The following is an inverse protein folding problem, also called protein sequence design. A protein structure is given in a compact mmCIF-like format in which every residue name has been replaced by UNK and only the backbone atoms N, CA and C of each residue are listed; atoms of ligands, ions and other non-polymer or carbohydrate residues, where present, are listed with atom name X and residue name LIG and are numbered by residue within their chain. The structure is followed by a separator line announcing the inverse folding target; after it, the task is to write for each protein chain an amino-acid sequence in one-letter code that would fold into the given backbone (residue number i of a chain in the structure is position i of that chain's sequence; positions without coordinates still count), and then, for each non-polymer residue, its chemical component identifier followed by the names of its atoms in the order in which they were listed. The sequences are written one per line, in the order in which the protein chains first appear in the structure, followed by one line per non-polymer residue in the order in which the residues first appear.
data_IF_954379966790
#
_entry.id   IF_954379966790
#
_cell.length_a   1.000
_cell.length_b   1.000
_cell.length_c   1.000
_cell.angle_alpha   90.00
_cell.angle_beta   90.00
_cell.angle_gamma   90.00
#
_symmetry.space_group_name_H-M   'P 1'
#
loop_
_entity.id
_entity.type
_entity.pdbx_description
1 polymer ?
#
# COMPACT_ATOMS: atom_id res chain seq x y z
N UNK A 1 -35.39 15.25 -81.58
CA UNK A 1 -36.48 16.15 -82.43
C UNK A 1 -35.61 17.55 -81.49
N UNK A 2 -34.72 18.11 -82.05
CA UNK A 2 -34.43 19.52 -82.54
C UNK A 2 -34.13 19.70 -80.81
N UNK A 3 -32.52 20.11 -81.04
CA UNK A 3 -31.82 21.12 -80.89
C UNK A 3 -32.32 22.58 -80.35
N UNK A 4 -31.21 23.47 -79.06
CA UNK A 4 -30.89 24.65 -79.65
C UNK A 4 -29.65 25.01 -78.83
N UNK A 5 -28.87 25.38 -79.22
CA UNK A 5 -27.67 26.13 -78.72
C UNK A 5 -27.88 27.66 -78.51
N UNK A 6 -27.50 28.03 -77.35
CA UNK A 6 -27.28 29.40 -77.45
C UNK A 6 -25.62 29.60 -76.53
N UNK A 7 -24.58 30.13 -77.14
CA UNK A 7 -23.63 30.58 -76.63
C UNK A 7 -23.71 31.77 -75.92
N UNK A 8 -22.20 31.61 -75.05
CA UNK A 8 -21.68 32.99 -74.69
C UNK A 8 -22.13 33.62 -73.07
N UNK A 9 -21.02 33.87 -72.39
CA UNK A 9 -19.64 35.04 -72.21
C UNK A 9 -18.91 34.65 -71.42
N UNK A 10 -17.49 34.93 -71.54
CA UNK A 10 -16.41 34.75 -71.31
C UNK A 10 -16.47 36.16 -69.90
N UNK A 11 -16.12 35.76 -68.86
CA UNK A 11 -15.91 36.46 -68.01
C UNK A 11 -14.74 36.35 -66.64
N UNK A 12 -13.41 36.60 -67.07
CA UNK A 12 -11.85 36.40 -66.30
C UNK A 12 -12.04 36.70 -65.07
N UNK A 13 -12.67 36.26 -64.14
CA UNK A 13 -12.64 36.83 -62.53
C UNK A 13 -11.15 36.31 -62.12
N UNK A 14 -10.06 37.26 -62.01
CA UNK A 14 -8.31 36.84 -61.27
C UNK A 14 -9.02 36.79 -59.79
N UNK A 15 -9.12 35.99 -59.24
CA UNK A 15 -9.04 35.26 -57.75
C UNK A 15 -7.97 35.43 -57.38
N UNK A 16 -7.50 36.09 -56.46
CA UNK A 16 -6.32 35.98 -55.79
C UNK A 16 -6.89 34.60 -54.39
N UNK A 17 -6.10 33.79 -54.60
CA UNK A 17 -5.90 32.82 -54.24
C UNK A 17 -5.16 32.90 -52.77
N UNK A 18 -5.70 33.28 -51.96
CA UNK A 18 -4.84 33.73 -50.43
C UNK A 18 -5.08 31.85 -49.72
N UNK A 19 -3.86 31.23 -49.61
CA UNK A 19 -3.54 29.28 -49.42
C UNK A 19 -2.92 30.48 -48.34
N UNK A 20 -3.99 29.32 -46.99
CA UNK A 20 -3.75 29.14 -45.76
C UNK A 20 -2.52 28.45 -45.35
N UNK A 21 -1.74 29.33 -44.68
CA UNK A 21 -0.36 28.62 -44.09
C UNK A 21 -0.40 27.73 -43.05
N UNK A 22 -0.75 26.89 -43.44
CA UNK A 22 -1.18 25.56 -42.58
C UNK A 22 0.54 25.42 -41.74
N UNK A 23 0.29 26.11 -40.64
CA UNK A 23 1.75 25.76 -39.42
C UNK A 23 1.82 24.55 -39.37
N UNK A 24 2.68 23.74 -39.33
CA UNK A 24 3.04 22.19 -39.30
C UNK A 24 3.54 22.54 -37.33
N UNK A 25 2.45 21.88 -36.76
CA UNK A 25 2.98 21.86 -35.54
C UNK A 25 3.77 20.79 -35.48
N UNK A 26 5.33 20.94 -35.18
CA UNK A 26 6.21 20.20 -35.71
C UNK A 26 5.59 18.93 -34.07
N UNK A 27 5.29 17.52 -34.60
CA UNK A 27 5.61 16.63 -33.02
C UNK A 27 7.09 17.03 -32.50
N UNK A 28 6.45 17.04 -31.15
CA UNK A 28 7.24 16.76 -30.30
C UNK A 28 8.51 16.18 -30.43
N UNK A 29 9.73 16.19 -30.84
CA UNK A 29 10.78 15.33 -31.07
C UNK A 29 10.17 14.37 -29.55
N UNK A 30 11.01 13.06 -29.40
CA UNK A 30 11.36 12.64 -28.06
C UNK A 30 12.39 13.30 -27.42
N UNK A 31 12.20 13.48 -26.43
CA UNK A 31 13.29 14.17 -25.27
C UNK A 31 14.25 13.30 -24.99
N UNK A 32 15.00 12.93 -25.72
CA UNK A 32 16.27 11.81 -25.36
C UNK A 32 16.73 12.10 -23.89
N UNK A 33 16.80 11.02 -22.82
CA UNK A 33 17.01 11.25 -21.62
C UNK A 33 18.86 11.57 -21.59
N UNK A 34 19.53 12.71 -20.91
CA UNK A 34 20.48 12.84 -20.66
C UNK A 34 21.31 11.84 -20.28
N UNK A 35 22.36 12.22 -21.36
CA UNK A 35 23.69 10.85 -21.75
C UNK A 35 24.23 9.94 -20.18
N UNK A 36 24.23 11.08 -19.44
CA UNK A 36 24.65 10.83 -18.25
C UNK A 36 23.45 10.68 -16.99
N UNK A 37 22.03 10.59 -17.08
CA UNK A 37 21.02 9.59 -16.57
C UNK A 37 21.42 8.27 -16.10
N UNK A 38 22.12 8.07 -15.21
CA UNK A 38 22.68 7.52 -14.34
C UNK A 38 21.24 6.65 -13.94
N UNK A 39 21.25 5.75 -14.82
CA UNK A 39 20.54 4.40 -14.18
C UNK A 39 21.35 3.81 -13.24
N UNK A 40 20.61 4.19 -11.86
CA UNK A 40 21.03 3.94 -10.35
C UNK A 40 21.55 2.78 -10.26
N UNK A 41 22.42 2.64 -10.26
CA UNK A 41 23.45 1.15 -9.62
C UNK A 41 21.57 0.03 -8.81
N UNK A 42 21.31 1.36 -8.30
CA UNK A 42 19.59 0.69 -7.17
C UNK A 42 18.81 -0.41 -7.62
N UNK A 43 18.91 -0.56 -8.95
CA UNK A 43 17.76 -1.57 -9.33
C UNK A 43 18.02 -2.61 -9.28
N UNK A 44 19.49 -2.84 -9.40
CA UNK A 44 19.19 -4.53 -8.72
C UNK A 44 18.80 -4.91 -7.90
N UNK A 45 18.34 -6.41 -8.37
CA UNK A 45 17.70 -7.11 -7.37
C UNK A 45 16.45 -6.29 -6.68
N UNK A 46 15.85 -5.19 -7.52
CA UNK A 46 14.03 -4.88 -7.41
C UNK A 46 13.42 -5.27 -8.74
N UNK A 47 12.46 -6.18 -7.61
CA UNK A 47 10.87 -6.71 -8.81
C UNK A 47 10.54 -5.55 -9.31
N UNK A 48 9.40 -5.90 -10.52
CA UNK A 48 8.38 -5.45 -10.57
C UNK A 48 7.15 -5.75 -10.29
N UNK A 49 6.50 -4.82 -9.55
CA UNK A 49 5.34 -5.18 -9.15
C UNK A 49 4.27 -4.85 -10.07
N UNK A 50 2.74 -5.25 -9.98
CA UNK A 50 1.83 -4.94 -10.50
C UNK A 50 1.03 -3.39 -9.18
N UNK A 51 0.19 -2.59 -10.01
CA UNK A 51 -0.48 -1.91 -8.73
C UNK A 51 -1.65 -2.60 -8.01
N UNK A 52 -1.71 -3.66 -7.98
CA UNK A 52 -2.45 -5.05 -7.45
C UNK A 52 -1.42 -6.46 -7.64
N UNK A 53 -1.43 -6.78 -5.80
CA UNK A 53 -1.01 -8.38 -6.01
C UNK A 53 -1.68 -8.95 -5.32
N UNK A 54 -0.91 -10.56 -5.17
CA UNK A 54 -1.68 -11.56 -3.90
C UNK A 54 -0.57 -11.33 -3.03
N UNK A 55 -1.10 -11.50 -1.63
CA UNK A 55 0.27 -11.70 -0.43
C UNK A 55 -0.09 -12.66 0.71
N UNK A 56 0.39 -13.40 0.53
CA UNK A 56 0.03 -14.05 2.12
C UNK A 56 -0.01 -13.30 3.27
N UNK A 57 -1.00 -13.22 4.65
CA UNK A 57 -0.68 -13.49 5.60
C UNK A 57 -0.37 -13.91 6.46
N UNK A 58 0.87 -13.75 7.17
CA UNK A 58 1.22 -14.91 7.88
C UNK A 58 1.29 -14.64 9.39
N UNK A 59 1.16 -15.62 9.95
CA UNK A 59 1.02 -17.33 9.69
C UNK A 59 -0.13 -17.99 9.05
N UNK A 60 -1.12 -17.57 9.25
CA UNK A 60 -2.44 -18.03 8.50
C UNK A 60 -2.25 -18.55 7.22
N UNK A 61 -1.33 -18.05 6.13
CA UNK A 61 -0.81 -18.17 4.83
C UNK A 61 -2.57 -17.60 4.12
N UNK A 62 -3.36 -17.01 4.68
CA UNK A 62 -4.55 -16.21 3.88
C UNK A 62 -4.13 -15.65 2.58
N UNK A 63 -4.44 -15.83 1.21
CA UNK A 63 -3.86 -14.73 0.85
C UNK A 63 -5.03 -13.90 0.71
N UNK A 64 -4.60 -12.68 0.04
CA UNK A 64 -5.36 -11.58 0.29
C UNK A 64 -5.01 -10.69 -1.06
N UNK A 65 -6.24 -9.74 -1.72
CA UNK A 65 -5.55 -8.91 -2.99
C UNK A 65 -4.97 -7.43 -2.28
N UNK A 66 -3.80 -7.33 -2.60
CA UNK A 66 -3.13 -5.66 -1.85
C UNK A 66 -2.99 -4.63 -2.85
N UNK A 67 -3.17 -3.63 -2.38
CA UNK A 67 -3.27 -2.12 -3.88
C UNK A 67 -1.79 -1.75 -3.19
N UNK A 68 -1.01 -1.79 -4.70
CA UNK A 68 0.27 -1.20 -4.41
C UNK A 68 -0.04 0.59 -4.42
N UNK A 69 0.60 1.12 -3.31
CA UNK A 69 -0.35 2.39 -3.55
C UNK A 69 1.01 3.48 -3.26
N UNK A 70 1.35 4.00 -4.33
CA UNK A 70 2.42 5.52 -4.39
C UNK A 70 2.32 6.25 -3.99
N UNK A 71 0.47 6.93 -3.97
CA UNK A 71 0.23 8.19 -2.84
C UNK A 71 0.23 7.93 -1.87
N UNK A 72 0.48 6.89 -1.35
CA UNK A 72 0.30 6.59 0.37
C UNK A 72 1.51 6.23 0.77
N UNK A 73 2.32 6.89 2.11
CA UNK A 73 3.75 7.17 2.49
C UNK A 73 3.31 5.76 3.54
N UNK A 74 2.60 5.59 4.27
CA UNK A 74 2.91 4.18 4.92
C UNK A 74 1.56 2.79 4.75
N UNK A 75 2.06 1.93 5.21
CA UNK A 75 0.73 0.72 4.87
C UNK A 75 0.00 0.80 5.33
N UNK A 76 -1.28 -0.06 4.94
CA UNK A 76 -2.83 -0.08 5.86
C UNK A 76 -3.26 -1.36 5.79
N UNK A 77 -4.02 -1.93 7.01
CA UNK A 77 -4.33 -3.17 7.31
C UNK A 77 -5.75 -3.36 7.71
N UNK A 78 -6.79 -3.80 7.09
CA UNK A 78 -7.92 -3.84 7.83
C UNK A 78 -7.83 -4.49 9.18
N UNK A 79 -9.17 -3.94 9.56
CA UNK A 79 -8.80 -4.63 11.51
C UNK A 79 -10.29 -3.68 11.93
N UNK A 80 -10.56 -4.94 12.30
CA UNK A 80 -12.20 -4.59 13.22
C UNK A 80 -11.61 -5.09 14.39
N UNK A 81 -12.72 -5.12 15.60
CA UNK A 81 -12.76 -5.70 17.02
C UNK A 81 -11.03 -4.86 17.66
N UNK A 82 -10.98 -3.69 17.63
CA UNK A 82 -9.57 -3.41 18.05
C UNK A 82 -9.48 -3.01 19.38
N UNK A 83 -8.56 -3.73 19.83
CA UNK A 83 -8.73 -3.35 21.13
C UNK A 83 -7.22 -3.10 21.94
N UNK A 84 -6.85 -2.46 23.00
CA UNK A 84 -5.68 -2.26 22.98
C UNK A 84 -5.53 -2.19 24.56
N UNK A 85 -4.40 -2.55 25.13
CA UNK A 85 -3.86 -4.00 26.54
C UNK A 85 -2.28 -4.02 26.44
N UNK A 86 -2.05 -3.81 27.82
CA UNK A 86 -1.21 -3.54 28.70
C UNK A 86 -0.63 -5.29 28.60
N UNK A 87 0.53 -5.67 28.63
CA UNK A 87 0.85 -7.04 29.19
C UNK A 87 2.38 -7.20 29.22
N UNK A 88 2.81 -7.21 30.62
CA UNK A 88 4.02 -7.15 30.85
C UNK A 88 4.30 -5.29 30.77
N UNK A 89 3.77 -5.07 31.03
CA UNK A 89 4.37 -3.23 30.94
C UNK A 89 4.35 -2.51 29.57
N UNK A 90 4.36 -3.75 28.22
CA UNK A 90 4.30 -3.18 26.90
C UNK A 90 2.92 -2.84 26.84
N UNK A 91 2.70 -1.98 25.54
CA UNK A 91 1.70 -2.01 25.14
C UNK A 91 1.48 -2.88 24.16
N UNK A 92 -0.25 -3.39 23.89
CA UNK A 92 -0.18 -4.40 23.05
C UNK A 92 -2.08 -4.14 22.19
N UNK A 93 -1.86 -4.20 21.06
CA UNK A 93 -2.96 -4.27 20.16
C UNK A 93 -3.57 -5.76 20.13
N UNK A 94 -4.90 -6.03 20.23
CA UNK A 94 -5.93 -7.22 19.16
C UNK A 94 -6.50 -7.08 18.84
N UNK A 95 -6.74 -7.84 17.68
CA UNK A 95 -7.30 -7.50 16.42
C UNK A 95 -7.74 -8.50 15.68
N UNK A 96 -8.80 -8.24 15.06
CA UNK A 96 -9.47 -9.34 13.88
C UNK A 96 -8.96 -8.97 12.32
N UNK A 97 -9.04 -9.53 11.30
CA UNK A 97 -8.26 -9.18 10.44
C UNK A 97 -9.73 -10.16 9.01
N UNK A 98 -10.97 -9.64 8.67
CA UNK A 98 -11.67 -10.29 8.42
C UNK A 98 -11.80 -9.88 6.31
N UNK A 99 -11.40 -10.72 5.90
CA UNK A 99 -10.79 -10.78 4.30
C UNK A 99 -11.71 -11.58 3.61
N UNK A 100 -11.80 -11.67 2.31
CA UNK A 100 -12.03 -12.90 1.47
C UNK A 100 -10.57 -13.27 0.76
N UNK A 101 -10.49 -14.40 1.11
CA UNK A 101 -9.05 -15.87 0.61
C UNK A 101 -9.33 -15.29 -0.82
N UNK A 102 -8.34 -14.48 -1.43
CA UNK A 102 -8.36 -14.45 -3.11
C UNK A 102 -7.96 -15.71 -4.11
N UNK A 103 -7.82 -16.77 -3.15
CA UNK A 103 -7.57 -17.94 -4.07
C UNK A 103 -9.02 -18.87 -3.79
N UNK A 104 -9.29 -18.69 -2.78
CA UNK A 104 -10.67 -19.94 -2.47
C UNK A 104 -11.90 -18.72 -2.48
N UNK A 105 -11.61 -17.79 -2.60
CA UNK A 105 -13.05 -16.90 -1.83
C UNK A 105 -13.42 -17.27 -1.28
N UNK A 106 -13.46 -17.65 -0.41
CA UNK A 106 -13.89 -17.77 1.05
C UNK A 106 -13.86 -16.88 2.28
N UNK A 107 -14.66 -16.69 2.86
CA UNK A 107 -14.50 -15.65 4.15
C UNK A 107 -13.62 -15.94 5.06
N UNK A 108 -12.47 -15.41 5.46
CA UNK A 108 -11.79 -15.93 6.66
C UNK A 108 -11.63 -14.71 7.90
N UNK A 109 -11.23 -15.25 8.76
CA UNK A 109 -11.15 -13.93 10.04
C UNK A 109 -10.05 -14.80 10.67
N UNK A 110 -9.27 -13.71 11.00
CA UNK A 110 -7.85 -14.22 11.39
C UNK A 110 -7.77 -13.51 12.76
N UNK A 111 -7.25 -13.83 13.74
CA UNK A 111 -7.19 -13.25 15.39
C UNK A 111 -5.87 -13.10 15.44
N UNK A 112 -5.42 -11.78 15.96
CA UNK A 112 -4.02 -11.96 16.06
C UNK A 112 -3.76 -10.99 17.04
N UNK A 113 -2.77 -10.66 18.25
CA UNK A 113 -2.45 -10.14 19.34
C UNK A 113 -1.34 -9.66 18.93
N UNK A 114 -0.62 -8.36 19.09
CA UNK A 114 0.64 -7.63 18.28
C UNK A 114 1.29 -6.78 19.60
N UNK A 115 2.67 -6.65 19.65
CA UNK A 115 2.94 -5.31 20.56
C UNK A 115 2.97 -4.03 19.59
N UNK A 116 2.37 -2.97 20.23
CA UNK A 116 1.92 -1.84 19.99
C UNK A 116 3.54 -1.01 19.10
N UNK A 117 3.64 -1.43 18.01
CA UNK A 117 5.29 0.12 17.75
C UNK A 117 5.00 1.07 17.68
N UNK A 118 3.84 1.73 17.27
CA UNK A 118 3.82 3.02 17.35
C UNK A 118 1.98 3.31 17.32
N UNK A 119 1.59 4.92 16.90
CA UNK A 119 0.29 5.86 16.84
C UNK A 119 0.97 6.63 16.06
N UNK A 120 -0.33 6.41 15.12
CA UNK A 120 -0.03 8.01 13.90
C UNK A 120 -1.38 8.21 13.71
N UNK A 121 -1.67 9.53 13.74
CA UNK A 121 -2.61 10.77 13.61
C UNK A 121 -2.59 10.44 11.84
N UNK A 122 -3.75 9.94 11.32
CA UNK A 122 -4.07 10.10 9.78
C UNK A 122 -5.26 11.36 9.24
N UNK A 123 -4.33 12.34 8.58
CA UNK A 123 -5.46 13.52 8.56
C UNK A 123 -6.43 13.65 7.29
N UNK A 124 -7.23 14.06 7.60
CA UNK A 124 -7.89 13.28 5.98
C UNK A 124 -8.92 14.45 5.49
N UNK A 125 -9.80 14.46 4.82
CA UNK A 125 -11.61 14.95 4.47
C UNK A 125 -12.12 15.47 5.73
N UNK A 126 -12.39 13.99 6.33
CA UNK A 126 -13.15 13.39 7.54
C UNK A 126 -12.42 13.61 9.17
N UNK A 127 -11.68 14.77 8.55
CA UNK A 127 -10.93 14.65 10.35
C UNK A 127 -9.79 14.05 10.44
N UNK A 128 -9.53 13.73 11.80
CA UNK A 128 -8.15 13.25 12.10
C UNK A 128 -8.58 11.52 13.31
N UNK A 129 -8.00 10.52 12.25
CA UNK A 129 -8.00 9.06 12.71
C UNK A 129 -6.58 8.86 13.22
N UNK A 130 -6.91 8.27 14.99
CA UNK A 130 -6.07 7.53 15.10
C UNK A 130 -5.89 6.42 15.35
N UNK A 131 -4.59 5.43 15.03
CA UNK A 131 -4.57 4.27 14.47
C UNK A 131 -3.12 4.09 14.97
N UNK A 132 -3.22 2.68 15.65
CA UNK A 132 -2.46 1.43 16.48
C UNK A 132 -1.87 1.41 15.10
N UNK A 133 -0.14 0.94 15.07
CA UNK A 133 0.99 0.74 14.12
C UNK A 133 0.68 -0.92 14.81
N UNK A 134 1.32 -1.45 13.91
CA UNK A 134 1.73 -2.80 14.45
C UNK A 134 3.03 -3.41 13.61
N UNK A 135 3.60 -4.26 13.63
CA UNK A 135 4.21 -5.01 12.71
C UNK A 135 3.80 -6.41 12.31
N UNK A 136 3.43 -6.66 11.09
CA UNK A 136 3.34 -7.85 10.19
C UNK A 136 4.08 -8.32 9.41
N UNK A 137 4.28 -9.71 9.50
CA UNK A 137 5.05 -10.30 8.06
C UNK A 137 3.52 -10.80 7.11
N UNK A 138 4.16 -10.31 5.70
CA UNK A 138 3.43 -10.53 4.57
C UNK A 138 4.62 -11.45 3.37
N UNK A 139 4.06 -12.10 2.68
CA UNK A 139 4.55 -12.73 1.64
C UNK A 139 3.98 -12.09 0.44
N UNK A 140 4.86 -11.86 -0.43
CA UNK A 140 4.53 -11.65 -1.41
C UNK A 140 5.73 -12.03 -2.75
N UNK A 141 5.25 -12.51 -3.44
CA UNK A 141 5.81 -13.02 -4.73
C UNK A 141 6.82 -14.18 -4.28
N UNK A 142 7.59 -14.65 -3.80
CA UNK A 142 8.71 -15.17 -2.64
C UNK A 142 9.15 -14.72 -1.93
N UNK A 143 9.07 -14.02 -1.83
CA UNK A 143 9.99 -13.11 -0.58
C UNK A 143 8.57 -12.81 0.86
N UNK A 144 9.02 -12.97 1.81
CA UNK A 144 8.88 -12.44 3.44
C UNK A 144 9.23 -11.17 3.39
N UNK A 145 8.37 -10.38 3.54
CA UNK A 145 8.46 -9.02 4.17
C UNK A 145 7.92 -8.71 5.61
N UNK A 146 8.81 -7.88 6.83
CA UNK A 146 7.94 -7.72 8.02
C UNK A 146 8.18 -6.08 7.67
N UNK A 147 6.76 -5.47 7.59
CA UNK A 147 6.43 -4.17 7.75
C UNK A 147 5.57 -3.74 8.63
N UNK A 148 5.76 -2.12 8.53
CA UNK A 148 5.09 -1.76 9.56
C UNK A 148 3.23 -0.97 9.00
N UNK A 149 2.24 -1.72 9.66
CA UNK A 149 0.76 -1.78 9.03
C UNK A 149 -0.03 -0.45 10.30
N UNK A 150 -0.72 0.31 9.79
CA UNK A 150 -1.58 0.83 10.89
C UNK A 150 -2.89 0.51 10.20
N UNK A 151 -3.33 0.26 11.77
CA UNK A 151 -5.03 -0.82 11.80
C UNK A 151 -5.68 0.46 11.59
N UNK A 152 -7.20 -0.12 10.55
CA UNK A 152 -8.23 0.52 10.84
C UNK A 152 -9.01 -0.19 10.12
N UNK A 153 -10.65 -0.02 10.21
CA UNK A 153 -11.95 -0.47 9.84
C UNK A 153 -11.18 -0.18 7.68
N UNK A 154 -11.22 -1.31 7.06
CA UNK A 154 -11.66 -0.98 5.61
C UNK A 154 -12.23 -1.86 4.86
N UNK A 155 -13.70 -2.15 5.57
CA UNK A 155 -14.75 -2.56 5.28
C UNK A 155 -15.49 -1.87 3.82
N UNK A 156 -15.00 -1.11 3.95
CA UNK A 156 -15.67 -0.04 3.08
C UNK A 156 -14.82 0.00 1.23
N UNK A 157 -13.55 -0.65 1.85
CA UNK A 157 -12.71 -0.44 0.71
C UNK A 157 -12.38 -1.83 -0.17
N UNK A 158 -12.36 -1.24 -1.54
CA UNK A 158 -12.05 -2.77 -2.52
C UNK A 158 -10.58 -3.86 -2.01
N UNK A 159 -9.70 -3.01 -0.97
CA UNK A 159 -9.09 -4.05 -0.83
C UNK A 159 -8.51 -3.91 0.53
N UNK A 160 -8.27 -5.36 1.60
CA UNK A 160 -8.07 -4.63 2.72
C UNK A 160 -6.77 -4.55 3.49
N UNK A 161 -5.67 -4.66 1.70
CA UNK A 161 -4.33 -4.58 2.60
C UNK A 161 -4.09 -3.31 1.61
N UNK A 162 -3.32 -1.91 2.09
CA UNK A 162 -2.79 -1.32 1.00
C UNK A 162 -0.89 -1.24 1.53
N UNK A 163 -0.47 -0.90 0.62
CA UNK A 163 0.77 -1.43 0.99
C UNK A 163 1.67 0.59 0.12
N UNK A 164 2.07 0.65 1.49
CA UNK A 164 2.61 2.64 1.12
C UNK A 164 4.17 2.44 0.43
N UNK A 165 4.38 3.62 0.21
CA UNK A 165 5.91 3.89 -0.17
C UNK A 165 7.04 3.39 0.42
N UNK A 166 6.88 3.41 1.68
CA UNK A 166 7.90 2.94 2.61
C UNK A 166 8.03 1.46 2.76
N UNK A 167 7.25 0.56 2.50
CA UNK A 167 7.19 -0.91 2.04
C UNK A 167 7.46 -0.95 0.79
N UNK A 168 7.02 -0.21 -0.57
CA UNK A 168 7.09 -0.20 -2.12
C UNK A 168 8.40 -0.56 -2.09
N UNK A 169 9.75 0.55 -1.14
CA UNK A 169 11.09 1.18 -1.37
C UNK A 169 11.76 -0.75 -1.19
N UNK A 170 11.12 -1.46 -0.71
CA UNK A 170 11.64 -2.76 0.24
C UNK A 170 11.36 -3.70 -1.07
N UNK A 171 10.08 -3.71 -1.80
CA UNK A 171 9.76 -4.48 -2.77
C UNK A 171 10.66 -4.34 -4.32
N UNK A 172 9.97 -3.14 -4.55
CA UNK A 172 10.64 -2.88 -6.12
C UNK A 172 9.69 -1.76 -6.61
N UNK A 173 9.81 -1.87 -7.74
CA UNK A 173 9.46 -1.07 -8.83
C UNK A 173 7.53 -1.13 -9.26
N UNK A 174 6.79 -0.24 -9.58
CA UNK A 174 5.41 -0.37 -9.55
C UNK A 174 5.39 -0.14 -11.27
N UNK A 175 4.56 -1.13 -11.69
CA UNK A 175 4.45 -0.98 -13.01
C UNK A 175 2.39 -0.85 -12.89
N UNK A 176 2.36 0.48 -13.15
CA UNK A 176 0.62 1.34 -13.22
C UNK A 176 -0.16 0.24 -14.01
N UNK A 177 0.83 -0.37 -14.68
CA UNK A 177 -0.66 -1.04 -16.03
C UNK A 177 -1.05 -2.25 -16.07
N UNK A 178 0.14 -2.61 -14.53
CA UNK A 178 -0.24 -4.46 -15.00
C UNK A 178 -0.63 -5.02 -13.20
N UNK A 179 -1.28 -5.63 -13.29
CA UNK A 179 -1.81 -6.41 -12.02
C UNK A 179 -1.23 -8.09 -11.94
N UNK A 180 -0.95 -8.44 -10.83
CA UNK A 180 -0.76 -10.19 -10.50
C UNK A 180 0.67 -10.37 -11.32
N UNK A 181 1.52 -9.32 -11.41
CA UNK A 181 2.86 -9.80 -12.13
C UNK A 181 3.62 -10.96 -11.15
N UNK A 182 3.86 -11.28 -10.32
CA UNK A 182 4.40 -12.08 -9.15
C UNK A 182 3.85 -12.67 -8.80
N UNK A 183 4.31 -14.09 -8.85
CA UNK A 183 3.70 -15.75 -8.48
C UNK A 183 3.66 -15.96 -7.16
N UNK A 184 2.75 -16.07 -6.33
CA UNK A 184 2.49 -16.20 -5.21
C UNK A 184 3.56 -17.77 -4.56
N UNK A 185 4.93 -17.29 -4.16
CA UNK A 185 5.51 -18.86 -4.34
C UNK A 185 6.33 -18.68 -3.03
N UNK A 186 5.30 -18.69 -1.78
CA UNK A 186 6.32 -18.67 -0.74
C UNK A 186 6.70 -19.55 -0.13
N UNK A 187 8.29 -19.12 0.75
CA UNK A 187 8.84 -20.63 1.43
C UNK A 187 7.74 -21.03 2.03
N UNK A 188 7.75 -22.21 2.42
CA UNK A 188 6.97 -23.44 3.11
C UNK A 188 7.45 -23.31 4.98
N UNK A 189 8.77 -22.91 4.60
CA UNK A 189 8.86 -22.22 6.31
C UNK A 189 8.20 -20.88 7.07
N UNK A 190 8.27 -20.36 6.14
CA UNK A 190 7.63 -18.76 6.52
C UNK A 190 6.86 -18.75 7.53
N UNK A 191 5.10 -19.73 7.83
CA UNK A 191 4.84 -19.64 8.61
C UNK A 191 5.00 -20.19 10.03
N UNK A 192 5.97 -21.03 10.06
CA UNK A 192 6.59 -21.47 10.77
C UNK A 192 7.37 -21.32 11.79
N UNK A 193 7.94 -20.10 11.18
CA UNK A 193 8.89 -18.99 11.60
C UNK A 193 7.99 -18.21 12.08
N UNK A 194 7.26 -17.87 12.29
CA UNK A 194 6.31 -16.57 12.05
C UNK A 194 5.28 -17.30 13.77
N UNK A 195 5.04 -18.44 13.71
CA UNK A 195 4.38 -19.15 14.61
C UNK A 195 5.21 -19.12 15.76
N UNK A 196 6.14 -19.73 15.33
CA UNK A 196 7.26 -19.89 16.57
C UNK A 196 8.07 -18.64 17.63
N UNK A 197 8.41 -17.72 16.62
CA UNK A 197 8.46 -16.06 16.85
C UNK A 197 7.11 -15.50 17.67
N UNK A 198 5.67 -15.68 17.10
CA UNK A 198 4.64 -15.56 18.06
C UNK A 198 4.78 -16.32 19.41
N UNK A 199 4.89 -17.60 19.64
CA UNK A 199 4.68 -18.70 20.78
C UNK A 199 6.07 -17.75 21.71
N UNK A 200 7.23 -17.47 21.22
CA UNK A 200 8.56 -16.55 21.79
C UNK A 200 7.66 -15.37 22.06
N UNK A 201 7.35 -14.29 21.52
CA UNK A 201 7.01 -13.19 22.39
C UNK A 201 5.62 -13.08 23.02
N UNK A 202 4.60 -14.63 22.97
CA UNK A 202 4.38 -14.61 24.38
C UNK A 202 4.89 -15.33 25.66
N UNK A 203 5.82 -16.35 25.39
CA UNK A 203 6.37 -16.73 26.78
C UNK A 203 7.62 -15.56 27.04
N UNK A 204 8.25 -14.87 26.63
CA UNK A 204 8.82 -14.15 27.01
C UNK A 204 7.87 -12.76 27.59
N UNK A 205 7.14 -12.77 27.35
CA UNK A 205 6.01 -11.56 28.23
C UNK A 205 5.48 -12.41 29.53
N UNK A 206 5.27 -13.77 29.70
CA UNK A 206 5.27 -14.68 30.79
C UNK A 206 6.25 -14.38 31.56
N UNK A 207 7.38 -14.72 31.24
CA UNK A 207 8.52 -14.87 31.69
C UNK A 207 8.76 -13.23 32.86
N UNK A 208 8.74 -12.00 32.26
CA UNK A 208 8.95 -11.02 32.71
C UNK A 208 7.88 -10.82 34.16
N UNK A 209 6.56 -11.39 34.03
CA UNK A 209 5.52 -11.15 34.79
C UNK A 209 6.16 -11.38 36.57
N UNK A 210 6.33 -13.17 36.36
CA UNK A 210 6.69 -14.25 37.12
C UNK A 210 7.97 -13.35 38.34
N UNK A 211 8.78 -12.36 37.28
CA UNK A 211 10.07 -11.93 38.34
C UNK A 211 9.09 -10.45 39.26
N UNK A 212 8.32 -10.25 38.81
CA UNK A 212 7.74 -8.66 39.39
C UNK A 212 6.85 -8.67 40.13
N UNK A 213 6.43 -9.91 41.05
CA UNK A 213 5.94 -9.91 41.70
C UNK A 213 6.29 -9.48 43.02
N UNK A 214 7.64 -9.52 43.40
CA UNK A 214 7.93 -9.03 44.52
C UNK A 214 8.59 -7.97 44.45
N UNK A 215 8.16 -7.03 43.92
CA UNK A 215 8.45 -5.31 44.02
C UNK A 215 6.90 -4.61 44.16
N UNK A 216 6.82 -3.95 45.86
CA UNK A 216 6.09 -2.63 45.94
C UNK A 216 5.88 -1.93 44.72
N UNK A 217 4.38 -1.56 44.54
CA UNK A 217 4.07 -0.68 43.74
C UNK A 217 4.17 0.81 44.44
N UNK A 218 5.04 1.41 42.94
CA UNK A 218 5.15 2.98 43.27
C UNK A 218 4.18 3.41 43.35
N UNK A 219 3.85 4.46 43.48
CA UNK A 219 2.65 5.34 43.17
C UNK A 219 2.53 5.92 41.47
N UNK A 220 1.86 5.94 40.88
CA UNK A 220 2.03 6.19 39.37
C UNK A 220 1.59 8.00 39.64
N UNK A 221 2.99 8.26 39.14
CA UNK A 221 2.57 10.25 39.20
C UNK A 221 2.19 10.34 37.47
N UNK A 222 0.27 10.79 37.74
CA UNK A 222 -0.26 11.72 36.43
C UNK A 222 0.41 13.01 36.24
N UNK A 223 0.90 12.53 34.72
CA UNK A 223 1.37 13.83 34.03
C UNK A 223 0.36 14.47 33.36
N UNK A 224 0.19 15.81 34.39
CA UNK A 224 -0.75 16.64 33.74
C UNK A 224 -0.14 17.47 32.69
N UNK A 225 -0.63 17.32 31.38
CA UNK A 225 0.42 17.86 30.45
C UNK A 225 -0.88 19.35 30.46
N UNK A 226 -0.63 20.42 30.79
CA UNK A 226 -1.06 21.30 31.13
C UNK A 226 -0.92 21.73 29.08
N UNK A 227 -2.10 22.18 28.89
CA UNK A 227 -2.24 23.06 27.56
C UNK A 227 -1.98 24.47 27.65
N UNK A 228 -0.78 25.00 27.17
CA UNK A 228 -0.14 26.16 26.97
C UNK A 228 -1.11 26.94 25.97
N UNK A 229 -1.60 27.37 25.43
CA UNK A 229 -2.42 28.10 24.62
C UNK A 229 -1.11 29.52 24.36
N UNK A 230 -0.72 29.74 22.77
CA UNK A 230 -0.98 31.36 22.86
C UNK A 230 -0.82 31.13 20.84
#
# INVERSE_FOLDING_TARGET
MQLSFKSLSLAALLGLSATPLVALAGTPEPVEPPADAVLTEDVEGKVIVGWIEKALILPEQTAVKVKVDSGALTSSMHATNLERFKRDGKRWVRYDVDVKDADTGENVTMKFERPLYRQITVRGAGGEDHRPVVKMRLCIGNRVYEEQFSLRDRSDMTYPVLLGRRTIEHIGLIDVSSTFLLPLECPEQASDEERSRQQQMQQDATLVDDSRMDEPSEPEEEDDEQEGGE
#
